data_IF_388515665534
#
_entry.id   IF_388515665534
#
_cell.length_a   1.000
_cell.length_b   1.000
_cell.length_c   1.000
_cell.angle_alpha   90.00
_cell.angle_beta   90.00
_cell.angle_gamma   90.00
#
_symmetry.space_group_name_H-M   'P 1'
#
loop_
_entity.id
_entity.type
_entity.pdbx_description
1 polymer ?
#
# COMPACT_ATOMS: atom_id res chain seq x y z
N UNK A 1 15.71 -17.74 7.51
CA UNK A 1 16.24 -16.55 8.30
C UNK A 1 15.98 -16.10 9.83
N UNK A 2 16.55 -16.03 10.99
CA UNK A 2 16.59 -15.60 12.17
C UNK A 2 16.56 -14.38 12.80
N UNK A 3 17.31 -13.59 12.00
CA UNK A 3 17.04 -11.91 12.31
C UNK A 3 16.95 -11.08 11.13
N UNK A 4 16.18 -10.07 11.29
CA UNK A 4 16.45 -8.73 10.64
C UNK A 4 16.48 -7.66 11.04
N UNK A 5 17.35 -6.98 10.80
CA UNK A 5 18.04 -5.22 10.64
C UNK A 5 17.18 -4.17 10.27
N UNK A 6 16.47 -3.49 10.63
CA UNK A 6 16.03 -2.27 9.73
C UNK A 6 16.22 -1.32 10.51
N UNK A 7 16.93 -0.26 9.09
CA UNK A 7 17.29 0.91 8.78
C UNK A 7 15.71 2.07 9.31
N UNK A 8 15.51 2.48 9.85
CA UNK A 8 14.43 3.11 10.05
C UNK A 8 14.47 4.81 10.54
N UNK A 9 14.09 5.47 10.27
CA UNK A 9 13.54 6.81 10.93
C UNK A 9 12.71 6.58 12.27
N UNK A 10 13.70 7.28 13.23
CA UNK A 10 12.37 7.51 14.54
C UNK A 10 11.76 8.64 14.52
N UNK A 11 10.45 8.17 13.79
CA UNK A 11 9.35 9.02 13.09
C UNK A 11 8.08 8.82 14.39
N UNK A 12 7.73 10.12 15.18
CA UNK A 12 6.88 10.30 16.41
C UNK A 12 5.50 10.01 15.33
N UNK A 13 6.20 10.31 13.75
CA UNK A 13 5.00 10.61 12.94
C UNK A 13 4.30 9.55 12.18
N UNK A 14 5.20 7.98 12.64
CA UNK A 14 4.87 7.03 11.77
C UNK A 14 3.80 6.39 11.37
N UNK A 15 3.24 6.51 10.13
CA UNK A 15 2.28 5.91 9.42
C UNK A 15 2.59 4.50 9.46
N UNK A 16 1.17 3.87 9.70
CA UNK A 16 1.15 2.32 9.29
C UNK A 16 2.29 2.06 7.61
N UNK A 17 3.92 2.01 8.25
CA UNK A 17 4.23 2.35 6.86
C UNK A 17 5.02 0.64 6.72
N UNK A 18 5.94 0.49 5.84
CA UNK A 18 6.64 -0.19 4.89
C UNK A 18 7.18 -1.34 6.30
N UNK A 19 7.35 -0.42 7.23
CA UNK A 19 8.31 -1.11 8.27
C UNK A 19 7.09 -1.96 9.47
N UNK A 20 5.88 -1.91 9.87
CA UNK A 20 5.48 -2.05 10.65
C UNK A 20 4.03 -3.30 10.25
N UNK A 21 3.94 -3.24 9.19
CA UNK A 21 3.11 -4.72 8.90
C UNK A 21 4.85 -5.75 8.39
N UNK A 22 5.46 -5.34 8.56
CA UNK A 22 6.86 -6.48 7.63
C UNK A 22 7.70 -6.89 8.93
N UNK A 23 7.48 -5.74 9.84
CA UNK A 23 8.27 -6.33 11.01
C UNK A 23 7.27 -7.22 12.28
N UNK A 24 5.65 -7.02 12.30
CA UNK A 24 5.19 -7.55 13.12
C UNK A 24 4.67 -8.67 12.24
N UNK A 25 4.80 -9.22 10.80
CA UNK A 25 4.76 -10.25 10.28
C UNK A 25 6.26 -11.52 10.60
N UNK A 26 7.00 -10.70 10.85
CA UNK A 26 8.40 -11.51 10.98
C UNK A 26 8.57 -11.98 11.95
N UNK A 27 7.91 -11.17 13.11
CA UNK A 27 7.71 -11.56 14.85
C UNK A 27 6.65 -12.87 14.72
N UNK A 28 5.78 -12.41 13.99
CA UNK A 28 4.13 -13.57 13.82
C UNK A 28 4.93 -15.13 13.69
N UNK A 29 6.47 -15.18 12.63
CA UNK A 29 6.70 -16.15 12.26
C UNK A 29 8.22 -16.59 12.78
N UNK A 30 8.45 -16.20 13.76
CA UNK A 30 9.60 -16.38 14.71
C UNK A 30 11.03 -15.62 14.73
N UNK A 31 11.01 -14.63 13.49
CA UNK A 31 12.01 -14.01 13.42
C UNK A 31 12.61 -13.09 13.97
N UNK A 32 13.45 -13.17 14.92
CA UNK A 32 14.10 -11.42 15.57
C UNK A 32 14.26 -10.36 14.93
N UNK A 33 13.38 -8.96 15.03
CA UNK A 33 13.68 -7.36 14.67
C UNK A 33 13.95 -7.01 15.32
N UNK A 34 15.45 -6.26 14.81
CA UNK A 34 16.53 -5.18 15.07
C UNK A 34 16.35 -4.14 14.71
N UNK A 35 16.71 -2.67 15.13
CA UNK A 35 17.21 -1.31 14.29
C UNK A 35 17.88 -0.48 14.88
N UNK A 36 18.34 0.28 13.78
CA UNK A 36 18.94 1.62 14.47
C UNK A 36 18.51 2.56 15.62
N UNK A 37 16.67 2.40 15.68
CA UNK A 37 16.50 3.15 16.56
C UNK A 37 15.17 1.63 17.12
N UNK A 38 14.36 2.39 18.62
CA UNK A 38 13.36 2.17 18.81
C UNK A 38 12.34 2.46 18.07
N UNK A 39 11.33 1.72 16.99
CA UNK A 39 10.19 2.15 16.42
C UNK A 39 9.25 1.42 16.88
N UNK A 40 8.22 2.19 16.57
CA UNK A 40 6.45 1.42 16.78
C UNK A 40 6.50 1.04 17.65
N UNK A 41 5.82 1.79 18.74
CA UNK A 41 5.39 1.45 20.25
C UNK A 41 4.07 0.44 20.19
N UNK A 42 3.99 -0.67 21.16
CA UNK A 42 3.28 -1.95 20.85
C UNK A 42 2.18 -1.74 21.54
N UNK A 43 2.19 -1.57 23.36
CA UNK A 43 1.73 -1.40 24.11
C UNK A 43 1.64 -0.28 25.22
N UNK A 44 1.56 0.40 26.25
CA UNK A 44 1.33 1.00 26.78
C UNK A 44 2.79 1.18 28.13
N UNK A 45 3.92 -0.24 28.00
CA UNK A 45 5.16 -0.39 28.45
C UNK A 45 5.83 0.53 27.21
N UNK A 46 6.54 1.63 27.81
CA UNK A 46 7.47 2.77 26.76
C UNK A 46 8.58 1.90 26.74
N UNK A 47 8.57 0.87 27.02
CA UNK A 47 9.63 -0.32 26.56
C UNK A 47 9.04 -1.39 26.07
N UNK A 48 8.43 -1.19 25.19
CA UNK A 48 7.82 -2.48 24.10
C UNK A 48 7.58 -1.90 22.90
N UNK A 49 8.40 -1.86 21.92
CA UNK A 49 8.68 -1.46 20.92
C UNK A 49 8.62 -3.08 19.72
N UNK A 50 8.11 -2.47 18.74
CA UNK A 50 8.24 -3.33 17.44
C UNK A 50 9.95 -3.61 16.89
N UNK A 51 9.99 -3.02 16.77
CA UNK A 51 11.49 -2.67 16.07
C UNK A 51 12.41 -1.73 17.61
N UNK A 52 13.05 -3.14 17.76
CA UNK A 52 14.06 -2.71 19.36
C UNK A 52 15.42 -2.24 18.73
N UNK A 53 15.81 -1.49 19.20
CA UNK A 53 17.32 -1.01 19.29
C UNK A 53 17.80 -1.63 20.21
N UNK A 54 18.99 -2.25 20.25
CA UNK A 54 20.46 -2.87 21.23
C UNK A 54 21.77 -2.14 20.26
N UNK A 55 22.16 -1.44 21.33
CA UNK A 55 23.43 -1.27 20.93
C UNK A 55 24.30 -2.31 20.46
N UNK A 56 24.23 -3.50 20.62
CA UNK A 56 25.32 -4.76 20.38
C UNK A 56 25.09 -5.25 19.40
N UNK A 57 23.74 -4.95 18.52
CA UNK A 57 23.16 -5.73 17.69
C UNK A 57 23.46 -4.92 16.71
N UNK A 58 23.95 -5.60 15.47
CA UNK A 58 24.56 -4.18 13.93
C UNK A 58 23.91 -4.97 13.01
N UNK A 59 23.84 -4.77 11.53
CA UNK A 59 23.78 -5.37 10.08
C UNK A 59 23.96 -6.80 10.55
N UNK A 60 25.63 -7.35 11.14
CA UNK A 60 26.45 -8.11 10.63
C UNK A 60 25.78 -9.53 11.83
N UNK A 61 25.23 -8.97 12.61
CA UNK A 61 24.67 -9.87 13.34
C UNK A 61 23.23 -10.71 13.11
N UNK A 62 22.78 -10.09 11.75
CA UNK A 62 21.50 -10.14 11.20
C UNK A 62 21.96 -10.82 9.47
N UNK A 63 20.43 -11.66 9.04
CA UNK A 63 20.21 -12.32 8.36
C UNK A 63 20.02 -11.48 7.05
N UNK A 64 19.23 -10.05 7.49
CA UNK A 64 18.98 -9.80 6.52
C UNK A 64 19.03 -7.63 7.32
N UNK A 65 19.28 -6.77 6.09
CA UNK A 65 19.19 -5.37 6.51
C UNK A 65 18.60 -4.90 5.51
N UNK A 66 17.25 -4.21 6.03
CA UNK A 66 16.71 -3.40 5.91
C UNK A 66 16.06 -2.41 5.86
N UNK A 67 16.31 -1.68 4.55
CA UNK A 67 16.25 0.15 4.58
C UNK A 67 14.52 0.30 4.01
N UNK A 68 14.31 1.28 5.11
CA UNK A 68 12.90 1.48 5.29
C UNK A 68 13.13 2.90 3.88
N UNK A 69 11.70 2.71 3.49
CA UNK A 69 11.18 4.34 2.58
C UNK A 69 11.51 5.43 3.29
N UNK A 70 11.24 5.32 4.33
CA UNK A 70 10.70 6.25 5.51
C UNK A 70 12.04 6.71 6.11
N UNK A 71 13.09 6.11 5.78
CA UNK A 71 14.47 6.26 5.53
C UNK A 71 15.26 7.60 5.13
N UNK A 72 14.75 6.76 3.47
CA UNK A 72 15.24 7.70 2.40
C UNK A 72 14.28 8.86 2.48
N UNK A 73 13.02 9.20 2.80
CA UNK A 73 12.07 9.81 2.14
C UNK A 73 11.95 11.37 3.27
N UNK A 74 12.47 12.56 3.03
CA UNK A 74 11.92 13.42 3.87
C UNK A 74 10.69 14.29 3.77
N UNK A 75 9.46 13.76 4.32
CA UNK A 75 8.63 14.42 4.06
C UNK A 75 8.60 15.76 4.69
N UNK A 76 9.51 16.69 4.41
CA UNK A 76 8.97 18.23 4.17
C UNK A 76 8.06 18.98 3.23
N UNK A 77 7.27 19.71 3.75
CA UNK A 77 6.16 20.56 3.75
C UNK A 77 5.46 20.61 2.45
N UNK A 78 7.06 20.90 1.99
CA UNK A 78 7.23 21.56 0.28
C UNK A 78 7.26 20.76 -1.14
N UNK A 79 7.04 19.16 -0.55
CA UNK A 79 7.10 18.30 -1.50
C UNK A 79 8.44 18.40 -1.65
N UNK A 80 10.04 18.71 -1.07
CA UNK A 80 11.12 18.15 -1.70
C UNK A 80 11.40 17.26 -0.90
N UNK A 81 11.38 16.09 -1.51
CA UNK A 81 12.27 14.54 -1.49
C UNK A 81 13.54 14.92 -1.29
N UNK A 82 14.34 15.42 0.24
CA UNK A 82 15.00 15.10 0.33
C UNK A 82 15.97 13.99 0.71
N UNK A 83 16.26 13.05 -0.13
CA UNK A 83 17.54 11.51 0.06
C UNK A 83 17.91 11.28 0.80
N UNK A 84 18.11 11.03 2.20
CA UNK A 84 18.84 10.62 2.95
C UNK A 84 20.22 9.41 2.40
N UNK A 85 20.97 10.09 2.86
CA UNK A 85 21.81 8.93 1.92
C UNK A 85 22.00 7.32 2.43
N UNK A 86 21.79 6.26 2.01
CA UNK A 86 21.63 5.01 1.51
C UNK A 86 22.98 5.25 2.76
N UNK A 87 22.48 3.98 4.26
CA UNK A 87 23.74 3.70 4.66
C UNK A 87 24.96 3.16 4.11
N UNK A 88 25.83 3.21 4.80
CA UNK A 88 27.09 2.18 3.84
C UNK A 88 27.14 0.77 4.07
N UNK A 89 26.72 0.51 5.61
CA UNK A 89 26.00 -0.99 5.70
C UNK A 89 25.35 -2.11 4.36
N UNK A 90 24.34 -0.98 3.75
CA UNK A 90 23.61 -1.33 2.56
C UNK A 90 24.43 -1.95 1.60
N UNK A 91 25.69 -1.81 1.26
CA UNK A 91 26.47 -1.61 -0.01
C UNK A 91 27.36 -2.46 0.85
N UNK A 92 28.13 -2.56 1.41
CA UNK A 92 29.41 -3.07 2.30
C UNK A 92 30.54 -4.47 1.62
N UNK A 93 31.14 -4.56 0.82
CA UNK A 93 31.73 -5.61 0.62
C UNK A 93 32.38 -6.32 1.48
N UNK A 94 31.71 -7.77 1.29
CA UNK A 94 31.89 -8.89 2.04
C UNK A 94 31.17 -9.11 3.17
N UNK A 95 29.65 -8.21 2.80
CA UNK A 95 29.10 -8.48 3.91
C UNK A 95 28.18 -10.24 3.97
N UNK A 96 27.81 -10.82 4.73
CA UNK A 96 27.00 -11.80 4.80
C UNK A 96 25.39 -12.17 5.13
N UNK A 97 24.74 -10.47 5.49
CA UNK A 97 23.68 -10.54 5.07
C UNK A 97 22.89 -10.05 3.93
N UNK A 98 21.70 -10.39 3.62
CA UNK A 98 20.62 -9.55 2.31
C UNK A 98 20.53 -8.27 2.77
N UNK A 99 20.67 -7.06 1.75
CA UNK A 99 19.91 -5.94 1.52
C UNK A 99 18.66 -6.20 0.69
N UNK A 100 17.80 -5.40 1.75
CA UNK A 100 16.80 -4.67 0.90
C UNK A 100 15.76 -3.68 1.41
N UNK A 101 15.44 -3.16 -0.30
CA UNK A 101 14.89 -1.99 0.25
C UNK A 101 13.41 -2.37 -0.16
N UNK A 102 12.19 -0.96 1.17
CA UNK A 102 11.05 -1.33 0.98
C UNK A 102 10.65 0.22 0.35
N UNK A 103 9.77 -0.32 -0.95
CA UNK A 103 9.57 1.17 -1.69
C UNK A 103 8.01 1.29 -1.49
N UNK A 104 7.79 1.79 -0.69
CA UNK A 104 6.54 2.61 -0.65
C UNK A 104 6.04 4.00 -1.59
N UNK A 105 6.86 4.06 -2.09
CA UNK A 105 6.95 5.56 -2.67
C UNK A 105 5.36 5.58 -3.85
N UNK A 106 4.99 6.81 -3.85
CA UNK A 106 3.57 6.95 -4.44
C UNK A 106 3.53 6.96 -5.96
N UNK A 107 4.70 6.38 -6.34
CA UNK A 107 4.93 6.08 -7.91
C UNK A 107 4.96 7.46 -8.69
N UNK A 108 4.80 8.68 -8.20
CA UNK A 108 5.53 10.07 -8.39
C UNK A 108 6.55 10.21 -8.30
N UNK A 109 7.06 9.60 -7.23
CA UNK A 109 8.92 9.60 -7.48
C UNK A 109 9.46 8.55 -7.04
N UNK A 110 9.68 7.95 -7.83
CA UNK A 110 10.15 6.54 -8.24
C UNK A 110 11.91 6.37 -7.60
N UNK A 111 12.39 7.15 -6.95
CA UNK A 111 14.07 7.09 -6.29
C UNK A 111 14.47 5.74 -6.69
N UNK A 112 13.95 4.90 -6.28
CA UNK A 112 14.44 3.42 -6.10
C UNK A 112 14.52 3.09 -7.32
N UNK A 113 14.30 3.74 -8.73
CA UNK A 113 14.97 4.28 -10.20
C UNK A 113 16.13 4.60 -10.16
N UNK A 114 16.85 5.03 -9.34
CA UNK A 114 18.14 5.90 -9.27
C UNK A 114 19.21 4.77 -9.12
N UNK A 115 20.36 4.90 -9.62
CA UNK A 115 21.10 3.68 -10.09
C UNK A 115 21.86 2.88 -8.58
N UNK A 116 21.69 4.08 -7.89
CA UNK A 116 22.61 3.04 -6.13
C UNK A 116 21.28 2.22 -5.67
N UNK A 117 19.99 2.32 -6.72
CA UNK A 117 18.96 1.31 -5.71
C UNK A 117 19.62 0.17 -6.13
N UNK A 118 19.80 -0.01 -7.18
CA UNK A 118 20.29 -1.36 -8.20
C UNK A 118 21.25 -2.04 -7.56
N UNK A 119 21.93 -1.75 -6.69
CA UNK A 119 22.66 -2.34 -5.24
C UNK A 119 22.55 -3.79 -4.31
N UNK A 120 21.26 -2.83 -4.10
CA UNK A 120 20.74 -3.61 -2.94
C UNK A 120 20.18 -5.13 -3.62
N UNK A 121 20.53 -6.06 -3.27
CA UNK A 121 19.92 -7.54 -3.50
C UNK A 121 18.56 -7.61 -4.01
N UNK A 122 17.30 -6.97 -3.03
CA UNK A 122 15.76 -6.93 -3.61
C UNK A 122 15.53 -5.40 -3.41
N UNK A 123 14.54 -5.03 -4.41
CA UNK A 123 13.93 -3.43 -3.80
C UNK A 123 12.26 -4.20 -3.64
N UNK A 124 11.42 -4.02 -3.26
CA UNK A 124 10.20 -4.56 -2.66
C UNK A 124 9.47 -3.50 -3.06
N UNK A 125 8.88 -3.35 -3.93
CA UNK A 125 7.70 -2.11 -4.20
C UNK A 125 6.50 -2.49 -4.91
N UNK A 126 5.92 -1.58 -4.00
CA UNK A 126 4.04 -1.44 -3.41
C UNK A 126 3.46 -0.92 -4.89
N UNK A 127 4.12 0.06 -5.67
CA UNK A 127 3.26 0.32 -6.95
C UNK A 127 4.02 -0.36 -8.34
N UNK A 128 4.17 -1.39 -8.18
CA UNK A 128 4.97 -2.20 -9.63
C UNK A 128 4.28 -1.68 -10.57
N UNK A 129 4.45 -2.08 -11.82
CA UNK A 129 3.61 -1.96 -12.62
C UNK A 129 4.30 -2.12 -14.25
N UNK A 130 3.93 -3.42 -14.54
CA UNK A 130 4.49 -4.24 -15.97
C UNK A 130 4.73 -3.53 -16.81
N UNK A 131 3.87 -2.40 -17.22
CA UNK A 131 3.86 -1.76 -18.40
C UNK A 131 4.83 -0.32 -18.47
N UNK A 132 5.69 -0.48 -17.54
CA UNK A 132 7.17 0.23 -17.39
C UNK A 132 8.11 -0.51 -17.24
N UNK A 133 9.31 -0.42 -17.27
CA UNK A 133 10.90 -0.76 -17.36
C UNK A 133 10.72 -0.98 -15.98
N UNK A 134 10.87 -1.97 -15.32
CA UNK A 134 11.26 -2.12 -14.21
C UNK A 134 13.21 -2.45 -13.72
N UNK A 135 13.97 -1.74 -12.39
CA UNK A 135 15.16 -2.82 -12.64
C UNK A 135 14.75 -3.88 -12.30
N UNK A 136 15.80 -4.99 -12.39
CA UNK A 136 15.83 -6.47 -12.17
C UNK A 136 16.00 -7.22 -10.66
N UNK A 137 16.31 -6.13 -9.58
CA UNK A 137 16.32 -6.10 -8.90
C UNK A 137 14.45 -6.00 -7.91
N UNK A 138 14.04 -5.34 -8.65
CA UNK A 138 12.30 -4.69 -8.03
C UNK A 138 11.55 -6.19 -8.14
N UNK A 139 10.98 -6.02 -6.84
CA UNK A 139 10.17 -7.37 -6.70
C UNK A 139 8.20 -6.43 -5.90
N UNK A 140 7.56 -7.22 -7.12
CA UNK A 140 5.66 -6.95 -6.63
C UNK A 140 5.75 -7.45 -5.46
N UNK A 141 5.19 -5.88 -4.80
CA UNK A 141 4.74 -6.02 -3.12
C UNK A 141 3.53 -5.33 -3.02
N UNK A 142 3.35 -5.35 -1.45
CA UNK A 142 2.06 -4.75 -1.34
C UNK A 142 2.18 -3.96 0.51
N UNK A 143 1.24 -2.75 0.25
CA UNK A 143 1.14 -2.57 1.42
C UNK A 143 0.45 -4.02 2.89
N UNK A 144 -0.59 -4.25 2.51
CA UNK A 144 -0.85 -5.43 3.13
C UNK A 144 -1.92 -5.22 4.31
N UNK A 145 -2.02 -6.03 5.49
CA UNK A 145 -2.67 -5.83 6.50
C UNK A 145 -1.70 -5.72 7.91
N UNK A 146 -1.64 -4.37 8.63
CA UNK A 146 -1.40 -4.63 10.35
C UNK A 146 -2.40 -5.55 10.83
N UNK A 147 -1.49 -6.70 11.79
CA UNK A 147 -2.45 -6.75 13.26
C UNK A 147 -3.97 -5.91 13.66
N UNK A 148 -3.50 -4.70 13.40
CA UNK A 148 -4.55 -3.77 13.82
C UNK A 148 -5.79 -3.66 12.66
N UNK A 149 -5.38 -3.88 12.07
CA UNK A 149 -6.93 -3.85 10.31
C UNK A 149 -7.54 -4.94 10.60
N UNK A 150 -7.11 -6.12 11.15
CA UNK A 150 -7.51 -7.31 11.29
C UNK A 150 -8.49 -7.33 12.50
N UNK A 151 -7.79 -6.54 13.50
CA UNK A 151 -8.03 -6.69 14.72
C UNK A 151 -9.94 -5.78 14.76
N UNK A 152 -9.33 -4.43 14.29
CA UNK A 152 -10.68 -3.76 14.12
C UNK A 152 -11.81 -4.33 12.90
N UNK A 153 -11.48 -4.93 12.12
CA UNK A 153 -12.64 -5.47 11.20
C UNK A 153 -13.22 -7.32 11.72
N UNK A 154 -12.50 -7.82 12.74
CA UNK A 154 -12.85 -9.15 13.39
C UNK A 154 -14.31 -9.19 13.97
N UNK A 155 -14.83 -7.71 14.09
CA UNK A 155 -16.28 -7.63 14.71
C UNK A 155 -16.94 -7.39 13.47
N UNK A 156 -16.64 -7.76 11.97
CA UNK A 156 -17.65 -7.03 11.03
C UNK A 156 -19.26 -7.45 11.31
N UNK A 157 -20.01 -7.15 10.87
CA UNK A 157 -21.11 -7.47 10.70
C UNK A 157 -21.72 -8.80 9.95
N UNK A 158 -22.90 -9.52 9.73
CA UNK A 158 -22.95 -10.46 9.32
C UNK A 158 -23.67 -9.64 7.93
N UNK A 159 -23.34 -10.15 6.35
CA UNK A 159 -24.13 -9.34 5.15
C UNK A 159 -24.69 -8.95 5.39
N UNK A 160 -25.78 -9.51 5.38
CA UNK A 160 -27.35 -9.69 5.73
C UNK A 160 -27.57 -8.72 6.75
N UNK A 161 -26.98 -8.11 7.29
CA UNK A 161 -26.89 -7.50 8.73
C UNK A 161 -26.67 -5.71 8.50
N UNK A 162 -25.38 -5.69 6.98
CA UNK A 162 -25.20 -4.22 6.68
C UNK A 162 -25.67 -3.65 6.02
N UNK A 163 -25.76 -1.85 5.70
CA UNK A 163 -26.17 -1.30 5.34
C UNK A 163 -26.20 -1.50 4.17
N UNK A 164 -26.96 -1.73 2.49
CA UNK A 164 -26.78 -1.86 1.58
C UNK A 164 -26.26 -0.57 0.83
N UNK A 165 -24.85 -0.27 1.71
CA UNK A 165 -24.54 1.02 1.27
C UNK A 165 -23.01 0.98 0.45
N UNK A 166 -22.45 1.95 0.02
CA UNK A 166 -21.56 2.21 -0.58
C UNK A 166 -20.47 3.00 -0.18
N UNK A 167 -19.05 3.02 0.70
CA UNK A 167 -18.74 3.83 1.17
C UNK A 167 -18.02 4.83 0.04
N UNK A 168 -17.98 6.11 0.26
CA UNK A 168 -17.41 6.72 -1.15
C UNK A 168 -16.49 7.77 -0.44
N UNK A 169 -15.43 7.68 0.40
CA UNK A 169 -14.56 8.13 1.57
C UNK A 169 -13.43 8.59 1.58
N UNK A 170 -13.19 8.75 0.46
CA UNK A 170 -11.84 9.34 -0.68
C UNK A 170 -11.83 10.81 -0.51
N UNK A 171 -10.47 11.61 -0.69
CA UNK A 171 -10.34 13.43 -1.08
C UNK A 171 -10.15 13.09 -2.15
N UNK A 172 -11.07 13.91 -3.03
CA UNK A 172 -10.30 14.56 -4.63
C UNK A 172 -10.01 15.53 -5.01
N UNK A 173 -9.37 16.11 -3.40
CA UNK A 173 -9.11 17.64 -3.42
C UNK A 173 -8.13 18.05 -4.30
N UNK A 174 -6.86 16.67 -4.72
CA UNK A 174 -5.79 17.05 -5.44
C UNK A 174 -5.74 16.55 -6.71
N UNK A 175 -5.61 17.79 -7.62
CA UNK A 175 -6.10 17.26 -9.39
C UNK A 175 -5.20 16.35 -10.06
N UNK A 176 -3.76 16.08 -9.67
CA UNK A 176 -2.78 15.23 -9.92
C UNK A 176 -3.06 13.77 -9.80
N UNK A 177 -3.14 13.66 -8.32
CA UNK A 177 -2.59 12.30 -7.37
C UNK A 177 -3.99 12.11 -7.10
N UNK A 178 -5.16 12.69 -7.29
CA UNK A 178 -6.54 12.06 -7.31
C UNK A 178 -7.62 12.01 -8.49
N UNK A 179 -6.45 12.15 -9.75
CA UNK A 179 -7.24 11.94 -10.82
C UNK A 179 -8.29 10.98 -11.67
N UNK A 180 -7.82 9.72 -11.12
CA UNK A 180 -8.34 8.38 -11.02
C UNK A 180 -9.56 8.64 -10.08
N UNK A 181 -9.70 9.29 -8.94
CA UNK A 181 -11.10 8.93 -8.23
C UNK A 181 -11.52 10.02 -8.69
N UNK A 182 -11.62 11.60 -8.97
CA UNK A 182 -12.23 12.54 -9.57
C UNK A 182 -12.96 12.05 -11.35
N UNK A 183 -12.31 11.06 -11.98
CA UNK A 183 -12.55 10.13 -12.71
C UNK A 183 -13.71 9.13 -12.62
N UNK A 184 -13.56 8.49 -11.85
CA UNK A 184 -14.54 7.50 -11.43
C UNK A 184 -15.61 7.99 -10.00
N UNK A 185 -15.53 9.17 -10.12
CA UNK A 185 -16.58 10.04 -9.33
C UNK A 185 -17.83 10.27 -9.88
N UNK A 186 -17.27 10.89 -11.76
CA UNK A 186 -17.77 11.41 -12.85
C UNK A 186 -18.70 9.79 -12.93
N UNK A 187 -17.87 8.94 -13.39
CA UNK A 187 -18.70 7.83 -14.50
C UNK A 187 -18.95 6.54 -13.36
N UNK A 188 -18.61 6.56 -11.98
CA UNK A 188 -18.86 5.01 -11.87
C UNK A 188 -20.27 5.77 -10.38
N UNK A 189 -19.59 6.75 -10.13
CA UNK A 189 -20.77 7.25 -8.24
C UNK A 189 -22.10 6.93 -9.12
N UNK A 190 -22.59 8.07 -9.93
CA UNK A 190 -23.91 7.86 -10.25
C UNK A 190 -24.78 6.64 -10.96
N UNK A 191 -23.51 6.03 -11.29
CA UNK A 191 -24.36 4.31 -11.99
C UNK A 191 -24.62 3.59 -10.53
N UNK A 192 -23.55 3.44 -9.80
CA UNK A 192 -23.41 2.57 -9.02
C UNK A 192 -24.50 3.02 -7.39
N UNK A 193 -24.94 4.19 -7.61
CA UNK A 193 -25.54 5.09 -6.71
C UNK A 193 -27.53 4.24 -7.13
N UNK A 194 -27.99 3.59 -8.27
CA UNK A 194 -29.02 3.08 -8.97
C UNK A 194 -28.95 1.63 -7.54
N UNK A 195 -27.69 1.20 -7.37
CA UNK A 195 -27.85 0.04 -6.61
C UNK A 195 -27.26 -0.17 -5.29
N UNK A 196 -27.00 1.10 -4.84
CA UNK A 196 -26.27 0.99 -3.25
C UNK A 196 -26.81 2.41 -3.25
N UNK A 197 -26.90 2.48 -1.89
CA UNK A 197 -27.00 4.44 -1.13
C UNK A 197 -25.71 4.09 -1.30
N UNK A 198 -25.03 5.80 -1.65
CA UNK A 198 -24.17 6.41 -1.43
C UNK A 198 -23.77 6.88 -0.21
N UNK A 199 -22.93 6.43 0.66
CA UNK A 199 -22.29 7.10 1.78
C UNK A 199 -21.17 7.71 1.67
N UNK A 200 -21.21 9.14 1.79
CA UNK A 200 -20.21 10.38 1.23
C UNK A 200 -19.77 10.49 3.04
N UNK A 201 -20.32 9.79 4.12
CA UNK A 201 -19.42 10.15 4.98
C UNK A 201 -18.24 10.31 5.96
N UNK A 202 -17.68 11.22 5.52
CA UNK A 202 -15.83 11.57 5.80
C UNK A 202 -15.94 11.72 7.46
N UNK A 203 -15.50 10.46 7.83
CA UNK A 203 -15.14 11.11 9.47
C UNK A 203 -13.93 11.71 9.58
N UNK A 204 -14.66 12.90 9.52
CA UNK A 204 -13.46 14.34 9.99
C UNK A 204 -12.90 14.63 11.40
N UNK A 205 -13.62 13.43 12.24
CA UNK A 205 -13.95 13.48 14.16
C UNK A 205 -12.52 13.15 13.99
N UNK A 206 -11.40 13.76 14.30
CA UNK A 206 -9.85 13.85 14.96
C UNK A 206 -9.86 13.95 16.28
N UNK A 207 -11.18 13.10 16.87
CA UNK A 207 -11.13 12.77 18.73
C UNK A 207 -10.04 11.76 18.59
N UNK A 208 -9.43 12.29 19.82
CA UNK A 208 -8.25 11.10 19.70
C UNK A 208 -9.12 9.72 20.85
N UNK A 209 -9.46 8.69 20.76
CA UNK A 209 -9.35 7.78 21.47
C UNK A 209 -9.88 8.09 22.72
N UNK A 210 -10.76 7.54 23.86
CA UNK A 210 -10.38 7.37 25.43
C UNK A 210 -9.81 6.63 25.58
N UNK A 211 -9.55 5.08 25.45
CA UNK A 211 -8.92 4.42 25.56
C UNK A 211 -7.13 4.76 25.18
N UNK A 212 -6.34 4.38 26.51
CA UNK A 212 -5.25 5.01 26.23
C UNK A 212 -4.51 4.46 25.25
N UNK A 213 -4.74 3.10 24.98
CA UNK A 213 -3.96 2.22 23.71
C UNK A 213 -4.10 2.60 22.61
N UNK A 214 -5.41 2.68 22.07
CA UNK A 214 -6.12 3.36 21.16
C UNK A 214 -5.78 4.59 20.92
N UNK A 215 -5.37 5.21 21.80
CA UNK A 215 -5.17 6.94 21.85
C UNK A 215 -3.18 6.53 21.19
N UNK A 216 -2.86 6.16 21.91
CA UNK A 216 -1.08 5.75 21.53
C UNK A 216 -0.83 5.33 19.88
N UNK A 217 -1.95 4.57 19.43
CA UNK A 217 -2.28 4.00 17.98
C UNK A 217 -2.53 5.17 16.88
N UNK A 218 -3.38 5.71 17.81
CA UNK A 218 -4.08 6.91 16.80
C UNK A 218 -3.70 7.87 16.41
N UNK A 219 -2.43 8.22 17.71
CA UNK A 219 -1.24 9.49 17.64
C UNK A 219 -0.14 8.96 16.87
N UNK A 220 0.65 7.63 16.90
CA UNK A 220 1.57 6.89 15.78
C UNK A 220 1.13 6.76 14.56
N UNK A 221 -0.83 6.78 14.12
CA UNK A 221 -0.74 6.91 12.77
C UNK A 221 -1.18 8.06 12.49
N UNK A 222 -1.09 9.06 12.95
CA UNK A 222 -0.85 10.82 12.48
C UNK A 222 -2.87 10.79 12.65
N UNK A 223 -3.07 10.15 13.33
CA UNK A 223 -4.81 10.55 13.86
C UNK A 223 -5.81 9.89 12.50
N UNK A 224 -4.82 8.68 12.11
CA UNK A 224 -5.64 7.86 11.24
C UNK A 224 -6.14 6.59 11.52
N UNK A 225 -6.52 6.05 10.40
CA UNK A 225 -7.44 4.55 11.21
C UNK A 225 -8.11 3.94 12.43
N UNK A 226 -8.29 4.82 12.68
CA UNK A 226 -9.46 4.85 13.74
C UNK A 226 -10.74 4.24 13.58
N UNK A 227 -10.41 3.82 15.24
CA UNK A 227 -12.56 2.50 15.30
C UNK A 227 -13.68 3.10 14.45
N UNK A 228 -13.74 4.52 14.74
CA UNK A 228 -14.80 5.06 13.99
C UNK A 228 -15.12 4.39 12.21
N UNK A 229 -13.71 4.54 11.85
CA UNK A 229 -13.81 4.63 10.46
C UNK A 229 -13.88 2.42 10.19
N UNK A 230 -12.95 2.31 10.77
CA UNK A 230 -13.59 0.64 10.62
C UNK A 230 -14.87 0.24 11.19
N UNK A 231 -15.71 1.04 12.04
CA UNK A 231 -16.76 0.66 12.86
C UNK A 231 -17.57 0.85 11.42
N UNK A 232 -17.38 1.76 10.67
CA UNK A 232 -18.37 2.19 9.37
C UNK A 232 -18.16 1.01 8.11
N UNK A 233 -16.80 0.84 8.17
CA UNK A 233 -16.32 -0.54 7.26
C UNK A 233 -17.36 -1.44 7.29
N UNK A 234 -17.44 -2.02 8.36
CA UNK A 234 -17.97 -3.65 9.13
C UNK A 234 -19.70 -3.12 8.68
N UNK A 235 -20.28 -1.82 8.75
CA UNK A 235 -21.16 -2.25 8.23
C UNK A 235 -21.93 -1.78 7.39
N UNK A 236 -21.30 -1.27 6.44
CA UNK A 236 -21.13 -1.03 5.20
C UNK A 236 -20.95 -2.27 3.96
N UNK A 237 -22.30 -2.71 2.63
CA UNK A 237 -21.78 -3.63 2.44
C UNK A 237 -20.53 -3.67 1.42
N UNK A 238 -20.29 -2.21 0.27
CA UNK A 238 -19.54 -2.07 -0.49
C UNK A 238 -19.08 -0.95 -0.03
N UNK A 239 -17.29 -0.89 -0.64
CA UNK A 239 -16.47 0.66 -0.74
C UNK A 239 -16.18 0.79 -2.47
N UNK A 240 -16.19 2.05 -2.50
CA UNK A 240 -15.18 2.31 -3.19
C UNK A 240 -13.74 2.79 -3.14
N UNK A 241 -12.76 1.92 -3.39
CA UNK A 241 -11.71 2.07 -2.99
C UNK A 241 -10.49 2.62 -4.57
N UNK A 242 -10.93 2.99 -5.16
CA UNK A 242 -10.37 3.97 -6.45
C UNK A 242 -9.38 4.79 -5.70
N UNK A 243 -8.16 4.48 -6.30
CA UNK A 243 -7.00 5.99 -6.04
C UNK A 243 -6.21 5.79 -7.24
N UNK A 244 -5.29 6.91 -7.39
CA UNK A 244 -3.82 6.59 -8.03
C UNK A 244 -4.49 7.59 -9.32
N UNK A 245 -3.77 7.52 -10.17
CA UNK A 245 -3.45 8.42 -11.70
C UNK A 245 -3.20 7.43 -12.87
N UNK A 246 -4.62 7.72 -13.67
CA UNK A 246 -4.29 6.69 -14.94
C UNK A 246 -2.92 7.62 -16.00
N UNK A 247 -1.76 7.51 -16.34
CA UNK A 247 -0.71 7.76 -16.64
C UNK A 247 -0.79 6.98 -18.16
N UNK A 248 0.11 7.61 -18.90
CA UNK A 248 0.00 6.99 -20.20
C UNK A 248 1.30 6.02 -20.04
N UNK A 249 1.18 4.65 -20.96
CA UNK A 249 2.24 3.76 -20.48
C UNK A 249 3.60 4.57 -21.05
N UNK A 250 4.94 4.70 -20.51
CA UNK A 250 6.09 4.86 -20.91
C UNK A 250 7.19 3.74 -20.66
N UNK A 251 8.01 3.54 -21.55
CA UNK A 251 8.88 2.10 -21.80
C UNK A 251 10.47 2.51 -20.75
N UNK A 252 9.91 3.63 -20.24
CA UNK A 252 11.23 4.36 -18.68
C UNK A 252 10.32 4.59 -17.62
N UNK A 253 10.46 4.91 -16.39
CA UNK A 253 9.97 5.69 -15.63
C UNK A 253 10.47 6.86 -15.53
N UNK A 254 9.82 7.80 -16.06
CA UNK A 254 10.95 9.36 -15.93
C UNK A 254 10.72 9.64 -14.66
N UNK A 255 11.94 9.33 -14.15
CA UNK A 255 13.09 10.26 -13.28
C UNK A 255 13.25 11.21 -13.28
N UNK A 256 13.54 11.97 -14.57
CA UNK A 256 13.08 13.38 -14.63
C UNK A 256 11.30 14.36 -14.67
N UNK A 257 10.23 13.43 -14.10
CA UNK A 257 9.04 14.23 -13.78
C UNK A 257 9.24 14.04 -12.39
N UNK A 258 9.79 13.95 -11.72
CA UNK A 258 10.14 13.67 -10.29
C UNK A 258 10.88 15.60 -9.72
N UNK A 259 9.52 16.06 -9.41
CA UNK A 259 9.86 17.71 -8.84
C UNK A 259 8.81 18.46 -9.61
N UNK A 260 8.32 19.13 -8.67
CA UNK A 260 7.04 20.00 -9.27
C UNK A 260 8.16 21.67 -10.14
N UNK A 261 8.88 21.35 -10.79
CA UNK A 261 9.89 22.37 -11.42
C UNK A 261 8.91 22.17 -13.02
N UNK A 262 9.43 23.32 -13.73
CA UNK A 262 9.00 23.45 -15.12
C UNK A 262 9.32 22.71 -16.33
N UNK A 263 10.25 22.03 -15.74
CA UNK A 263 10.56 20.78 -16.70
C UNK A 263 10.01 19.14 -16.65
N UNK A 264 9.49 18.89 -15.09
CA UNK A 264 8.59 18.00 -14.87
C UNK A 264 7.27 18.66 -15.58
N UNK A 265 6.77 19.53 -15.61
CA UNK A 265 5.75 19.80 -16.13
C UNK A 265 5.32 19.96 -17.85
N UNK A 266 6.68 20.75 -18.52
CA UNK A 266 6.91 20.45 -19.63
C UNK A 266 6.67 18.66 -20.60
N UNK A 267 7.88 18.03 -19.12
CA UNK A 267 7.87 16.84 -19.92
C UNK A 267 6.56 15.76 -19.57
N UNK A 268 5.54 16.14 -18.81
CA UNK A 268 4.32 15.45 -18.82
C UNK A 268 3.44 16.20 -19.51
N UNK A 269 3.67 17.15 -19.78
CA UNK A 269 2.59 17.35 -21.10
C UNK A 269 2.99 17.15 -22.52
N UNK A 270 4.18 17.54 -22.58
CA UNK A 270 4.61 16.59 -24.08
C UNK A 270 4.50 14.70 -23.94
N UNK A 271 4.72 14.34 -22.65
CA UNK A 271 3.93 12.35 -22.50
C UNK A 271 2.57 12.25 -22.63
N UNK A 272 1.78 13.50 -22.29
CA UNK A 272 0.42 13.39 -22.12
C UNK A 272 0.61 13.47 -24.01
N UNK A 273 0.64 14.37 -24.75
CA UNK A 273 0.20 14.93 -25.93
C UNK A 273 0.78 13.70 -26.58
N UNK A 274 2.01 12.87 -26.42
CA UNK A 274 2.47 11.78 -27.14
C UNK A 274 0.99 10.46 -26.47
N UNK A 275 0.93 10.06 -25.76
CA UNK A 275 -0.45 9.79 -25.92
C UNK A 275 -1.38 9.38 -26.24
N UNK A 276 -1.99 11.04 -27.04
CA UNK A 276 -3.12 10.58 -28.15
C UNK A 276 -2.35 9.33 -29.28
N UNK A 277 -1.25 9.41 -29.57
CA UNK A 277 -0.77 8.75 -30.83
C UNK A 277 -0.10 6.79 -30.20
N UNK A 278 -0.03 6.85 -28.85
CA UNK A 278 0.50 5.82 -28.24
C UNK A 278 -0.65 4.68 -28.07
N UNK A 279 -0.66 3.49 -28.39
CA UNK A 279 -1.32 2.73 -28.82
C UNK A 279 -1.67 1.89 -27.27
N UNK A 280 -0.76 2.35 -26.73
CA UNK A 280 -0.48 1.54 -25.08
C UNK A 280 -1.45 1.89 -24.42
N UNK A 281 -1.62 0.70 -23.38
CA UNK A 281 -2.97 1.02 -22.59
C UNK A 281 -2.16 2.31 -21.99
N UNK A 282 -3.20 2.86 -20.88
CA UNK A 282 -2.39 3.50 -19.51
C UNK A 282 -2.44 2.86 -18.45
N UNK A 283 -1.40 3.19 -17.81
CA UNK A 283 -1.09 2.58 -16.42
C UNK A 283 -1.74 3.53 -14.98
N UNK A 284 -1.58 2.65 -14.44
CA UNK A 284 -2.42 3.02 -13.04
C UNK A 284 -1.13 2.99 -12.16
N UNK A 285 -0.83 4.41 -11.45
CA UNK A 285 -0.14 4.69 -11.00
C UNK A 285 -0.69 4.93 -9.25
N UNK A 286 0.16 5.29 -8.09
CA UNK A 286 -0.44 5.23 -7.36
C UNK A 286 -1.44 4.66 -6.27
N UNK A 287 -1.61 3.61 -7.34
CA UNK A 287 -3.08 2.28 -6.74
C UNK A 287 -2.89 2.12 -5.37
N UNK A 288 -1.99 1.77 -4.97
CA UNK A 288 -1.89 1.05 -3.20
C UNK A 288 -1.84 2.24 -2.46
N UNK A 289 -3.63 1.66 -1.82
CA UNK A 289 -3.71 2.59 -0.73
C UNK A 289 -4.62 1.71 0.07
N UNK A 290 -4.33 1.72 1.48
CA UNK A 290 -4.87 1.22 2.73
C UNK A 290 -6.42 0.87 2.01
N UNK A 291 -7.03 1.79 1.86
CA UNK A 291 -8.46 1.58 1.93
C UNK A 291 -8.75 0.34 0.86
N UNK A 292 -8.16 -0.43 -0.04
CA UNK A 292 -8.56 -1.38 -0.41
C UNK A 292 -8.17 -2.58 0.21
N UNK A 293 -6.82 -2.60 1.27
CA UNK A 293 -6.71 -3.50 1.91
C UNK A 293 -7.77 -3.92 2.95
N UNK A 294 -8.41 -2.60 3.88
CA UNK A 294 -9.09 -2.26 5.22
C UNK A 294 -10.28 -3.17 4.27
N UNK A 295 -11.14 -2.74 3.51
CA UNK A 295 -12.25 -2.60 2.89
C UNK A 295 -12.59 -4.38 2.88
N UNK A 296 -11.08 -4.94 2.08
CA UNK A 296 -11.19 -6.57 1.69
C UNK A 296 -10.93 -7.36 3.35
N UNK A 297 -10.40 -6.68 4.23
CA UNK A 297 -10.40 -7.20 5.64
C UNK A 297 -11.72 -7.17 6.46
N UNK A 298 -12.38 -5.93 6.09
CA UNK A 298 -13.76 -6.16 6.57
C UNK A 298 -14.71 -6.92 6.05
N UNK A 299 -14.50 -7.39 4.77
CA UNK A 299 -15.41 -8.25 4.02
C UNK A 299 -16.63 -7.51 3.67
N UNK A 300 -16.01 -6.30 2.91
CA UNK A 300 -17.03 -5.54 1.98
C UNK A 300 -16.98 -5.65 0.52
N UNK A 301 -17.66 -5.70 -0.34
CA UNK A 301 -17.49 -6.00 -1.83
C UNK A 301 -16.63 -4.45 -2.24
N UNK A 302 -15.17 -4.78 -2.94
CA UNK A 302 -14.42 -3.31 -2.96
C UNK A 302 -14.62 -3.13 -4.35
N UNK A 303 -14.68 -1.97 -4.72
CA UNK A 303 -15.15 -1.83 -6.34
C UNK A 303 -13.39 -1.33 -6.46
N UNK A 304 -12.61 -1.16 -7.26
CA UNK A 304 -11.51 -0.48 -8.00
C UNK A 304 -11.29 -0.84 -9.37
N UNK A 305 -9.94 0.15 -10.08
CA UNK A 305 -9.81 0.33 -11.51
C UNK A 305 -9.46 -1.41 -11.36
N UNK A 306 -9.59 -2.10 -12.41
CA UNK A 306 -9.43 -2.91 -12.96
C UNK A 306 -7.79 -3.22 -13.62
N UNK A 307 -7.06 -3.73 -11.91
CA UNK A 307 -5.77 -4.06 -11.56
C UNK A 307 -5.11 -4.36 -12.71
N UNK A 308 -5.72 -5.58 -13.40
CA UNK A 308 -4.66 -6.62 -14.57
C UNK A 308 -4.78 -5.70 -15.76
N UNK A 309 -5.47 -4.98 -16.18
CA UNK A 309 -5.89 -3.80 -17.56
C UNK A 309 -4.90 -2.98 -16.98
N UNK A 310 -4.65 -2.46 -16.46
CA UNK A 310 -3.56 -1.53 -16.37
C UNK A 310 -2.37 -1.69 -15.74
N UNK A 311 -1.99 -2.50 -15.57
CA UNK A 311 -0.57 -3.28 -15.57
C UNK A 311 -0.20 -3.41 -14.06
N UNK A 312 -0.68 -3.36 -13.20
CA UNK A 312 -0.58 -3.59 -11.66
C UNK A 312 -0.30 -5.09 -11.49
N UNK A 313 0.80 -5.18 -10.64
CA UNK A 313 1.69 -6.34 -10.64
C UNK A 313 1.26 -6.51 -8.71
N UNK A 314 0.93 -7.58 -8.11
CA UNK A 314 1.34 -8.11 -7.19
C UNK A 314 2.10 -9.20 -6.60
N UNK A 315 2.24 -9.54 -5.77
CA UNK A 315 3.07 -11.10 -4.97
C UNK A 315 1.76 -11.90 -5.71
N UNK A 316 0.53 -12.13 -5.22
CA UNK A 316 -0.67 -12.55 -5.77
C UNK A 316 -1.52 -11.63 -6.16
N UNK A 317 -2.12 -11.67 -7.54
CA UNK A 317 -2.78 -11.02 -8.09
C UNK A 317 -4.49 -11.18 -7.39
N UNK A 318 -5.30 -10.39 -6.97
CA UNK A 318 -6.54 -10.74 -6.95
C UNK A 318 -7.32 -10.68 -8.58
N UNK A 319 -8.23 -11.99 -8.65
CA UNK A 319 -9.24 -12.32 -9.84
C UNK A 319 -10.46 -10.86 -9.32
N UNK A 320 -10.98 -10.56 -10.56
CA UNK A 320 -11.74 -9.78 -11.07
C UNK A 320 -13.18 -10.56 -10.62
N UNK A 321 -14.28 -10.33 -10.21
CA UNK A 321 -15.26 -10.95 -10.24
C UNK A 321 -15.67 -11.94 -9.10
N UNK A 322 -14.34 -11.84 -8.61
CA UNK A 322 -13.92 -12.98 -7.65
C UNK A 322 -13.36 -12.79 -6.09
N UNK A 323 -12.80 -11.72 -6.48
CA UNK A 323 -12.02 -11.27 -5.04
C UNK A 323 -12.12 -9.83 -4.86
N UNK A 324 -12.51 -9.09 -5.83
CA UNK A 324 -13.12 -7.67 -6.27
C UNK A 324 -13.60 -7.41 -6.93
N UNK A 325 -13.92 -5.85 -7.33
CA UNK A 325 -15.03 -5.69 -8.90
C UNK A 325 -13.75 -4.99 -9.36
N UNK A 326 -13.36 -4.87 -10.19
CA UNK A 326 -11.89 -4.55 -11.01
C UNK A 326 -13.05 -3.80 -12.32
N UNK A 327 -12.89 -2.46 -12.14
CA UNK A 327 -13.98 -1.51 -13.60
C UNK A 327 -13.10 -0.80 -13.97
N UNK A 328 -13.24 -0.66 -14.98
CA UNK A 328 -12.95 0.68 -16.06
C UNK A 328 -13.76 1.85 -16.40
N UNK A 329 -13.88 2.96 -16.70
CA UNK A 329 -15.15 3.89 -16.83
C UNK A 329 -16.02 3.78 -17.75
N UNK A 330 -15.38 2.90 -19.01
CA UNK A 330 -16.35 1.99 -19.51
C UNK A 330 -16.97 1.44 -19.84
N UNK A 331 -16.53 0.79 -18.78
CA UNK A 331 -17.75 -0.91 -18.55
C UNK A 331 -18.16 -0.73 -17.07
N UNK A 332 -18.34 0.26 -16.76
CA UNK A 332 -19.10 0.37 -15.15
C UNK A 332 -20.36 -0.18 -15.20
N UNK A 333 -21.16 0.16 -16.18
CA UNK A 333 -22.82 -0.54 -16.49
C UNK A 333 -22.67 -2.10 -17.08
N UNK A 334 -21.89 -2.89 -17.13
CA UNK A 334 -21.87 -4.33 -17.44
C UNK A 334 -20.92 -4.73 -16.21
N UNK A 335 -20.62 -4.23 -15.60
CA UNK A 335 -19.97 -4.95 -13.76
C UNK A 335 -21.20 -4.61 -13.38
N UNK A 336 -22.16 -3.53 -13.08
CA UNK A 336 -23.24 -3.36 -12.19
C UNK A 336 -24.67 -4.18 -13.01
N UNK A 337 -24.19 -4.29 -13.84
CA UNK A 337 -25.62 -5.57 -14.64
C UNK A 337 -25.65 -6.86 -14.02
N UNK A 338 -23.85 -7.07 -14.40
CA UNK A 338 -23.76 -8.87 -13.88
C UNK A 338 -24.42 -8.21 -12.77
N UNK A 339 -23.74 -7.72 -11.42
CA UNK A 339 -24.12 -7.99 -9.51
C UNK A 339 -25.77 -8.03 -9.85
N UNK A 340 -26.28 -7.30 -10.60
CA UNK A 340 -28.19 -6.77 -10.55
C UNK A 340 -28.51 -9.05 -11.33
N UNK A 341 -27.82 -9.15 -12.23
CA UNK A 341 -28.21 -10.49 -12.52
C UNK A 341 -28.26 -11.54 -11.60
N UNK A 342 -27.31 -11.60 -10.63
CA UNK A 342 -27.11 -13.25 -9.64
C UNK A 342 -26.60 -11.56 -8.03
N UNK A 343 -28.12 -11.86 -7.63
CA UNK A 343 -28.12 -11.48 -6.11
C UNK A 343 -27.13 -11.61 -4.83
N UNK A 344 -26.85 -13.33 -5.18
CA UNK A 344 -25.70 -13.79 -4.70
C UNK A 344 -24.32 -13.00 -4.64
N UNK A 345 -24.04 -12.55 -5.89
CA UNK A 345 -22.44 -12.19 -6.59
C UNK A 345 -21.77 -11.50 -5.12
N UNK A 346 -22.51 -10.14 -5.12
CA UNK A 346 -21.83 -9.43 -4.29
C UNK A 346 -21.02 -10.01 -2.87
N UNK A 347 -22.31 -10.93 -2.32
CA UNK A 347 -21.47 -11.22 -0.88
C UNK A 347 -20.79 -12.74 -1.51
N UNK A 348 -20.69 -13.53 -2.31
CA UNK A 348 -19.51 -14.24 -2.84
C UNK A 348 -18.08 -13.49 -2.61
N UNK A 349 -18.36 -12.52 -3.68
CA UNK A 349 -17.10 -11.63 -3.93
C UNK A 349 -16.68 -11.34 -2.41
N UNK A 350 -17.28 -10.34 -1.86
CA UNK A 350 -16.54 -10.07 -0.37
C UNK A 350 -16.27 -10.93 0.35
N UNK A 351 -16.73 -12.44 0.59
CA UNK A 351 -16.30 -13.43 1.01
C UNK A 351 -14.82 -13.83 0.73
N UNK A 352 -14.64 -13.82 -0.81
CA UNK A 352 -13.64 -14.75 -1.44
C UNK A 352 -12.69 -13.31 -1.33
N UNK A 353 -12.45 -12.41 -1.45
CA UNK A 353 -12.19 -10.87 -0.93
C UNK A 353 -10.98 -11.40 0.25
N UNK A 354 -11.83 -11.26 1.27
CA UNK A 354 -11.69 -11.48 3.07
C UNK A 354 -10.69 -12.65 3.17
N UNK A 355 -11.32 -13.59 2.02
CA UNK A 355 -10.33 -14.55 2.48
C UNK A 355 -9.02 -14.81 1.66
N UNK A 356 -9.04 -14.47 0.66
CA UNK A 356 -7.48 -14.19 -0.05
C UNK A 356 -6.67 -12.93 0.31
N UNK A 357 -7.31 -11.61 0.96
CA UNK A 357 -6.26 -10.96 1.84
C UNK A 357 -5.69 -11.71 2.69
N UNK A 358 -6.90 -12.45 3.61
CA UNK A 358 -6.28 -12.82 4.81
C UNK A 358 -4.71 -13.86 4.66
N UNK A 359 -5.29 -14.70 3.93
CA UNK A 359 -4.46 -15.53 3.38
C UNK A 359 -3.31 -15.25 2.62
N UNK A 360 -3.01 -13.91 1.54
CA UNK A 360 -1.71 -13.75 0.89
C UNK A 360 -1.37 -12.82 1.61
N UNK A 361 -2.22 -11.94 2.54
CA UNK A 361 -1.92 -10.00 2.74
C UNK A 361 -1.87 -10.25 4.15
N UNK A 362 -2.11 -11.30 4.98
CA UNK A 362 -2.15 -11.18 6.41
C UNK A 362 -0.24 -10.45 6.64
N UNK A 363 0.09 -10.20 8.05
CA UNK A 363 1.32 -9.53 8.46
C UNK A 363 2.45 -10.88 8.17
N UNK A 364 1.53 -12.22 8.63
CA UNK A 364 2.86 -13.31 7.98
C UNK A 364 2.83 -13.59 7.28
N UNK A 365 1.95 -13.88 6.41
CA UNK A 365 1.68 -14.30 5.23
C UNK A 365 2.78 -13.53 4.33
N UNK A 366 2.73 -12.22 4.43
CA UNK A 366 3.71 -10.93 3.44
C UNK A 366 5.44 -11.49 4.35
N UNK A 367 5.56 -11.68 5.92
CA UNK A 367 6.50 -11.74 6.11
C UNK A 367 7.47 -13.39 5.60
N UNK A 368 6.25 -14.61 5.41
CA UNK A 368 6.70 -15.40 4.76
C UNK A 368 7.43 -15.28 3.00
N UNK A 369 6.60 -14.68 2.30
CA UNK A 369 6.71 -14.01 0.98
C UNK A 369 8.09 -13.24 1.12
N UNK A 370 8.30 -12.23 1.66
CA UNK A 370 9.69 -11.95 2.00
C UNK A 370 10.82 -12.76 2.31
N UNK A 371 11.10 -13.58 3.27
CA UNK A 371 11.95 -14.32 4.20
C UNK A 371 12.32 -15.15 2.58
N UNK A 372 11.10 -16.03 2.12
CA UNK A 372 11.42 -16.86 0.94
C UNK A 372 11.98 -16.13 -0.53
N UNK A 373 11.55 -14.76 -0.70
CA UNK A 373 12.15 -14.19 -1.84
C UNK A 373 13.82 -13.85 -1.48
N UNK A 374 13.97 -13.29 -0.29
CA UNK A 374 15.54 -13.02 -0.12
C UNK A 374 16.35 -14.21 0.08
N UNK A 375 15.40 -15.21 0.24
CA UNK A 375 16.39 -16.74 0.11
C UNK A 375 16.67 -17.49 -1.07
N UNK A 376 15.90 -16.85 -2.05
CA UNK A 376 16.15 -17.30 -3.13
C UNK A 376 17.28 -16.66 -3.86
N UNK A 377 17.32 -16.08 -3.86
CA UNK A 377 18.53 -14.99 -4.27
C UNK A 377 19.47 -15.62 -4.12
N UNK A 378 20.35 -15.49 -5.18
CA UNK A 378 22.37 -15.63 -5.08
C UNK A 378 22.77 -15.21 -3.60
N UNK A 379 24.17 -15.60 -3.32
CA UNK A 379 24.51 -15.25 -2.30
C UNK A 379 25.42 -13.84 -2.43
N UNK A 380 25.16 -12.97 -0.94
CA UNK A 380 25.38 -11.21 -0.80
C UNK A 380 26.65 -11.81 -1.33
N UNK A 381 27.01 -10.79 -2.64
CA UNK A 381 28.49 -10.41 -3.36
C UNK A 381 29.61 -10.08 -1.39
#
# INVERSE_FOLDING_TARGET
>A
MKRVYFQCRDNRRAYQDDVVVLAEGLRAIGVEVFGNCNYWQRSLDPRDYLVRHDPRITPDDCDAFVVSYGWTRWMDTDFKSYLQPIPEAAFRAGRRYRTAYLDYEDGYHSGSFAPEYRRFDAVFRTKYNERCFQPANQIPWAMGLSPRMIAYTADALPWAERARDILVNFNASHPYVHSGRALMDRHFTPKVARHFRVNTDRDNLKEAPADPLDRLFFEQTQQRHSRSFYARLSRSQAVSAFCGELAPAAPFEPYYLQGGGRRARYGRKFFEALSVFDPRPRRLIQWDSWRFWEALAAGCLVFNFDLPHYGVKLPVMPENFVHYIGVRPENVDDALARLAADPGLAERIARQGRAWVMEHYSPAALARTFVRRLESLPAPC
#
